data_IF_551336059576
#
_entry.id   IF_551336059576
#
_cell.length_a   1.000
_cell.length_b   1.000
_cell.length_c   1.000
_cell.angle_alpha   90.00
_cell.angle_beta   90.00
_cell.angle_gamma   90.00
#
_symmetry.space_group_name_H-M   'P 1'
#
loop_
_entity.id
_entity.type
_entity.pdbx_description
1 polymer ?
#
# COMPACT_ATOMS: atom_id res chain seq x y z
N UNK A 1 -9.99 -22.52 -27.01
CA UNK A 1 -10.46 -21.11 -26.44
C UNK A 1 -10.34 -20.90 -25.49
N UNK A 2 -9.75 -20.29 -24.78
CA UNK A 2 -9.14 -19.99 -23.01
C UNK A 2 -10.86 -18.86 -23.20
N UNK A 3 -11.57 -19.70 -21.76
CA UNK A 3 -12.43 -18.71 -21.57
C UNK A 3 -11.61 -17.65 -20.66
N UNK A 4 -12.20 -16.42 -21.29
CA UNK A 4 -11.95 -15.43 -20.52
C UNK A 4 -12.21 -15.35 -18.81
N UNK A 5 -11.52 -14.87 -18.08
CA UNK A 5 -11.64 -14.73 -17.01
C UNK A 5 -13.39 -14.25 -16.38
N UNK A 6 -14.02 -14.49 -15.68
CA UNK A 6 -15.24 -14.25 -15.00
C UNK A 6 -14.97 -13.82 -13.43
N UNK A 7 -15.72 -12.71 -13.91
CA UNK A 7 -16.45 -12.11 -12.24
C UNK A 7 -16.69 -13.29 -11.17
N UNK A 8 -16.23 -13.97 -10.14
CA UNK A 8 -16.76 -14.56 -9.48
C UNK A 8 -18.06 -14.25 -8.25
N UNK A 9 -16.96 -13.16 -7.68
CA UNK A 9 -18.21 -12.28 -7.09
C UNK A 9 -17.31 -11.10 -6.19
N UNK A 10 -17.89 -9.92 -5.54
CA UNK A 10 -17.31 -8.59 -5.37
C UNK A 10 -18.02 -8.59 -3.73
N UNK A 11 -16.88 -8.29 -2.99
CA UNK A 11 -16.88 -8.20 -1.59
C UNK A 11 -16.50 -6.72 -1.37
N UNK A 12 -17.28 -6.13 -1.00
CA UNK A 12 -16.89 -4.24 -0.30
C UNK A 12 -15.57 -4.17 0.97
N UNK A 13 -15.06 -3.27 0.72
CA UNK A 13 -13.73 -3.50 2.01
C UNK A 13 -13.88 -2.77 2.68
N UNK A 14 -13.93 -2.31 3.92
CA UNK A 14 -13.83 -0.99 4.46
C UNK A 14 -12.91 0.08 3.58
N UNK A 15 -13.46 1.31 4.38
CA UNK A 15 -12.44 2.44 3.50
C UNK A 15 -12.25 3.89 4.49
N UNK A 16 -11.62 4.69 4.24
CA UNK A 16 -12.03 6.03 4.75
C UNK A 16 -13.52 7.12 4.01
N UNK A 17 -13.97 7.70 4.73
CA UNK A 17 -15.53 8.27 4.49
C UNK A 17 -15.24 8.91 3.53
N UNK A 18 -13.61 10.13 3.66
CA UNK A 18 -13.45 11.26 3.09
C UNK A 18 -12.54 10.44 1.77
N UNK A 19 -12.83 11.26 0.77
CA UNK A 19 -12.07 10.31 -0.67
C UNK A 19 -10.58 11.59 -0.94
N UNK A 20 -9.56 11.48 0.38
CA UNK A 20 -8.33 12.23 0.28
C UNK A 20 -7.46 10.53 0.68
N UNK A 21 -8.24 9.75 0.31
CA UNK A 21 -6.88 8.43 0.63
C UNK A 21 -7.34 7.58 -0.24
N UNK A 22 -6.41 7.20 -0.77
CA UNK A 22 -6.04 6.24 -2.02
C UNK A 22 -5.37 4.71 -1.49
N UNK A 23 -5.93 3.87 -2.34
CA UNK A 23 -5.11 2.27 -2.02
C UNK A 23 -4.04 2.41 -3.23
N UNK A 24 -2.76 2.56 -2.70
CA UNK A 24 -1.73 2.94 -3.36
C UNK A 24 -0.79 1.43 -3.14
N UNK A 25 -1.10 0.47 -2.98
CA UNK A 25 -0.31 -1.01 -3.03
C UNK A 25 -1.19 -2.14 -2.06
N UNK A 26 -0.69 -3.14 -2.00
CA UNK A 26 -1.54 -4.36 -2.17
C UNK A 26 -0.66 -5.75 -2.04
N UNK A 27 -0.28 -5.80 -0.35
CA UNK A 27 0.92 -6.98 -0.46
C UNK A 27 0.97 -7.37 1.21
N UNK A 28 2.10 -8.14 1.95
CA UNK A 28 2.12 -8.98 3.07
C UNK A 28 2.86 -8.06 3.68
N UNK A 29 2.39 -6.95 4.32
CA UNK A 29 3.51 -6.05 4.77
C UNK A 29 3.99 -6.08 6.64
N UNK A 30 3.14 -7.04 6.95
CA UNK A 30 3.40 -8.15 8.22
C UNK A 30 4.20 -9.42 8.05
N UNK A 31 4.25 -10.04 7.17
CA UNK A 31 4.84 -11.30 7.07
C UNK A 31 3.89 -12.66 7.71
N UNK A 32 2.74 -12.17 7.87
CA UNK A 32 1.42 -13.07 8.68
C UNK A 32 1.06 -14.02 7.28
N UNK A 33 1.05 -14.03 6.09
CA UNK A 33 0.79 -14.27 5.25
C UNK A 33 -0.66 -14.17 4.30
N UNK A 34 -1.06 -12.79 4.88
CA UNK A 34 -2.31 -12.47 4.39
C UNK A 34 -1.97 -10.85 3.88
N UNK A 35 -2.48 -10.71 3.03
CA UNK A 35 -2.73 -9.35 2.25
C UNK A 35 -3.18 -8.03 2.51
N UNK A 36 -2.12 -7.13 2.92
CA UNK A 36 -3.02 -5.68 3.53
C UNK A 36 -2.80 -4.66 2.36
N UNK A 37 -3.06 -3.08 2.94
CA UNK A 37 -3.44 -2.10 2.10
C UNK A 37 -2.90 -0.98 2.68
N UNK A 38 -1.76 -0.97 1.64
CA UNK A 38 -1.18 0.18 1.55
C UNK A 38 -2.04 1.57 1.30
N UNK A 39 -2.41 2.34 1.76
CA UNK A 39 -2.96 3.62 1.51
C UNK A 39 -1.99 5.29 1.70
N UNK A 40 -2.44 6.46 0.70
CA UNK A 40 -1.90 7.30 1.02
C UNK A 40 -2.90 8.21 0.80
N UNK A 41 -2.59 9.31 1.75
CA UNK A 41 -3.54 10.68 1.75
C UNK A 41 -3.16 11.52 0.45
N UNK A 42 -4.10 12.13 -0.60
CA UNK A 42 -3.19 12.97 -1.35
C UNK A 42 -3.41 14.32 -0.79
N UNK A 43 -3.84 14.86 0.25
CA UNK A 43 -4.25 16.00 0.52
C UNK A 43 -2.87 16.28 1.92
N UNK A 44 -2.90 15.60 2.11
CA UNK A 44 -1.72 15.81 3.76
C UNK A 44 -0.77 14.96 3.66
N UNK A 45 -0.22 14.29 2.55
CA UNK A 45 0.78 13.14 2.33
C UNK A 45 1.09 11.78 3.22
N UNK A 46 0.09 11.80 4.20
CA UNK A 46 0.00 10.94 5.24
C UNK A 46 -0.22 9.19 4.21
N UNK A 47 1.24 8.48 4.91
CA UNK A 47 0.72 6.53 4.58
C UNK A 47 0.25 5.91 5.93
N UNK A 48 -0.31 4.98 5.26
CA UNK A 48 -0.16 3.79 6.79
C UNK A 48 -1.13 2.93 5.81
N UNK A 49 -0.38 1.60 6.55
CA UNK A 49 -0.86 0.05 6.06
C UNK A 49 -2.24 -0.09 6.95
N UNK A 50 -3.05 -0.87 6.26
CA UNK A 50 -3.99 -1.39 6.65
C UNK A 50 -3.64 -2.78 7.01
N UNK A 51 -3.95 -3.71 8.39
CA UNK A 51 -3.41 -4.84 8.97
C UNK A 51 -5.05 -5.46 8.48
N UNK A 52 -4.64 -6.71 7.75
CA UNK A 52 -5.68 -7.52 6.86
C UNK A 52 -6.35 -8.23 7.78
N UNK A 53 -7.75 -9.25 7.94
CA UNK A 53 -7.79 -10.29 7.96
C UNK A 53 -8.81 -10.95 6.74
N UNK A 54 -8.83 -11.61 5.47
CA UNK A 54 -9.30 -10.81 4.53
C UNK A 54 -10.02 -9.86 4.05
N UNK A 55 -10.57 -9.64 4.38
CA UNK A 55 -11.72 -8.46 3.53
C UNK A 55 -12.00 -7.21 4.86
N UNK A 56 -11.25 -7.89 6.37
CA UNK A 56 -12.16 -6.74 6.99
C UNK A 56 -10.46 -6.18 7.85
N UNK A 57 -9.98 -4.98 8.74
CA UNK A 57 -9.23 -4.39 8.48
C UNK A 57 -9.23 -4.82 10.40
N UNK A 58 -8.00 -5.37 10.27
CA UNK A 58 -7.90 -5.90 11.85
C UNK A 58 -7.28 -4.68 12.49
N UNK A 59 -6.19 -3.87 12.04
CA UNK A 59 -5.11 -2.72 12.60
C UNK A 59 -5.03 -2.11 11.71
N UNK A 60 -3.97 -0.87 12.31
CA UNK A 60 -3.11 -0.06 11.19
C UNK A 60 -2.29 0.60 11.74
N UNK A 61 -0.90 0.75 10.73
CA UNK A 61 0.17 1.40 11.44
C UNK A 61 -0.03 2.11 10.42
N UNK A 62 0.77 3.62 10.90
CA UNK A 62 1.61 5.12 10.60
C UNK A 62 2.33 4.87 10.21
N UNK A 63 2.64 5.25 8.65
CA UNK A 63 3.97 5.46 8.02
C UNK A 63 4.18 7.12 8.33
N UNK A 64 5.15 7.66 7.68
CA UNK A 64 6.03 8.70 7.79
C UNK A 64 5.12 9.39 6.61
N UNK A 65 4.94 10.61 6.64
CA UNK A 65 4.41 11.29 6.16
C UNK A 65 5.19 12.22 4.88
N UNK A 66 4.71 12.65 3.84
CA UNK A 66 5.27 13.33 2.66
C UNK A 66 4.43 13.64 1.67
N UNK A 67 4.67 15.00 2.34
CA UNK A 67 4.19 16.34 1.39
C UNK A 67 4.41 17.00 0.62
N UNK A 68 4.02 17.65 -0.22
CA UNK A 68 4.28 18.70 -1.37
C UNK A 68 5.70 17.97 -2.12
N UNK A 69 6.49 17.34 -1.85
CA UNK A 69 7.87 16.93 -2.57
C UNK A 69 7.09 16.04 -4.11
N UNK A 70 6.54 16.15 -4.35
CA UNK A 70 6.27 15.04 -5.65
C UNK A 70 6.51 13.81 -5.52
N UNK A 71 6.21 13.12 -4.63
CA UNK A 71 6.55 11.86 -4.79
C UNK A 71 5.32 11.35 -4.42
N UNK A 72 5.14 10.29 -4.95
CA UNK A 72 4.29 8.74 -5.78
C UNK A 72 4.64 7.69 -5.37
N UNK A 73 4.11 6.62 -4.73
CA UNK A 73 4.33 5.30 -4.46
C UNK A 73 4.16 4.74 -5.89
N UNK A 74 5.14 3.90 -6.28
CA UNK A 74 5.46 3.21 -7.63
C UNK A 74 5.26 1.94 -7.53
N UNK A 75 5.45 1.09 -6.35
CA UNK A 75 4.73 -0.41 -5.77
C UNK A 75 5.99 -0.54 -4.94
N UNK A 76 5.26 -2.12 -4.27
CA UNK A 76 5.49 -2.27 -2.99
C UNK A 76 6.71 -4.17 -3.52
N UNK A 77 6.83 -4.53 -2.57
CA UNK A 77 7.47 -5.89 -2.28
C UNK A 77 8.88 -6.17 -1.66
N UNK A 78 9.11 -7.05 -1.23
CA UNK A 78 10.24 -7.32 -0.33
C UNK A 78 11.46 -6.95 -1.31
N UNK A 79 12.58 -5.82 -1.20
CA UNK A 79 13.01 -4.97 -1.95
C UNK A 79 14.74 -5.39 -1.34
N UNK A 80 14.99 -5.94 -0.60
CA UNK A 80 15.85 -6.02 0.45
C UNK A 80 16.14 -7.45 0.74
N UNK A 81 15.40 -8.65 1.10
CA UNK A 81 15.19 -9.66 1.07
C UNK A 81 15.38 -10.37 2.35
N UNK A 82 14.50 -9.48 3.39
CA UNK A 82 14.92 -9.89 4.74
C UNK A 82 13.15 -10.04 5.15
N UNK A 83 12.15 -10.58 4.31
CA UNK A 83 11.00 -10.88 4.67
C UNK A 83 9.69 -10.11 4.44
N UNK A 84 9.77 -8.86 4.88
CA UNK A 84 8.92 -7.57 5.15
C UNK A 84 8.73 -7.01 3.75
N UNK A 85 7.53 -6.35 3.04
CA UNK A 85 7.35 -5.89 2.05
C UNK A 85 7.92 -4.39 2.35
N UNK A 86 8.62 -3.78 1.20
CA UNK A 86 9.27 -2.50 1.37
C UNK A 86 8.61 -1.78 0.06
N UNK A 87 8.39 -0.46 0.34
CA UNK A 87 7.51 0.57 -0.53
C UNK A 87 8.59 1.34 -1.54
N UNK A 88 8.91 0.84 -3.32
CA UNK A 88 9.02 1.85 -4.19
C UNK A 88 8.73 3.45 -4.10
N UNK A 89 9.37 4.21 -4.24
CA UNK A 89 8.80 5.97 -4.30
C UNK A 89 9.60 6.52 -5.71
N UNK A 90 8.93 6.94 -6.48
CA UNK A 90 9.19 7.85 -7.39
C UNK A 90 8.97 9.28 -7.26
N UNK A 91 9.98 9.97 -7.37
CA UNK A 91 9.78 11.56 -7.42
C UNK A 91 9.29 12.00 -8.99
N UNK A 92 8.02 12.74 -9.13
CA UNK A 92 7.56 12.96 -11.14
C UNK A 92 8.17 13.88 -11.01
N UNK A 93 8.73 14.98 -10.22
CA UNK A 93 9.46 16.28 -11.03
C UNK A 93 10.73 16.08 -11.17
N UNK A 94 11.37 15.68 -10.59
CA UNK A 94 13.15 15.60 -10.80
C UNK A 94 13.89 13.97 -10.95
N UNK A 95 12.78 12.84 -11.15
CA UNK A 95 13.44 11.43 -11.79
C UNK A 95 13.86 10.38 -10.86
N UNK A 96 14.08 11.10 -9.93
CA UNK A 96 14.79 10.09 -8.50
C UNK A 96 13.53 8.92 -8.18
N UNK A 97 14.47 7.90 -7.66
CA UNK A 97 13.89 7.13 -7.03
C UNK A 97 14.29 6.77 -5.56
N UNK A 98 13.50 6.24 -4.16
CA UNK A 98 13.54 5.80 -3.10
C UNK A 98 12.92 4.76 -2.64
N UNK A 99 13.73 3.93 -1.96
CA UNK A 99 13.12 2.74 -1.45
C UNK A 99 12.87 3.13 0.56
N UNK A 100 11.81 2.66 0.78
CA UNK A 100 11.57 2.67 2.21
C UNK A 100 11.76 1.23 3.03
N UNK A 101 12.55 0.77 3.59
CA UNK A 101 12.89 -0.54 4.38
C UNK A 101 11.92 -0.53 5.35
N UNK A 102 10.80 -1.25 4.84
CA UNK A 102 10.22 -1.72 6.23
C UNK A 102 10.13 -2.86 7.28
N UNK A 103 10.71 -2.95 8.29
CA UNK A 103 10.67 -3.99 8.85
C UNK A 103 9.64 -4.46 9.61
N UNK A 104 9.38 -5.39 10.27
CA UNK A 104 7.63 -6.02 10.63
C UNK A 104 7.08 -4.78 11.29
N UNK A 105 6.13 -4.56 10.62
CA UNK A 105 5.26 -3.38 11.04
C UNK A 105 4.51 -3.64 11.48
#
# INVERSE_FOLDING_TARGET
GREGNKLKETVELPGWKNGNWDIVGVDDFNADGELDLLWRNGKNGKNQVWLMDGTERESRVELESRKGENWEIAGTGDLNGDGSTDILWRNGKNGKNQVWYLDDT
#
